data_IF_973773873394
#
_entry.id   IF_973773873394
#
_cell.length_a   1.000
_cell.length_b   1.000
_cell.length_c   1.000
_cell.angle_alpha   90.00
_cell.angle_beta   90.00
_cell.angle_gamma   90.00
#
_symmetry.space_group_name_H-M   'P 1'
#
loop_
_entity.id
_entity.type
_entity.pdbx_description
1 polymer ?
#
# COMPACT_ATOMS: atom_id res chain seq x y z
N UNK A 1 4.85 -17.83 -6.15
CA UNK A 1 4.88 -16.70 -7.22
C UNK A 1 3.92 -16.60 -7.69
N UNK A 2 3.17 -17.87 -8.21
CA UNK A 2 2.39 -17.72 -9.32
C UNK A 2 0.76 -17.33 -8.45
N UNK A 3 0.25 -17.35 -7.54
CA UNK A 3 -0.51 -17.69 -6.98
C UNK A 3 -1.06 -15.85 -6.42
N UNK A 4 0.04 -15.17 -5.46
CA UNK A 4 -0.38 -13.74 -5.57
C UNK A 4 -0.89 -13.21 -6.87
N UNK A 5 -0.79 -13.26 -7.81
CA UNK A 5 -0.68 -12.40 -9.27
C UNK A 5 -2.37 -12.56 -9.55
N UNK A 6 -2.60 -13.90 -9.24
CA UNK A 6 -4.51 -14.34 -9.72
C UNK A 6 -4.99 -13.31 -8.96
N UNK A 7 -4.84 -12.71 -7.87
CA UNK A 7 -5.79 -12.30 -6.44
C UNK A 7 -5.82 -11.35 -7.07
N UNK A 8 -5.12 -10.67 -7.69
CA UNK A 8 -5.14 -9.00 -7.72
C UNK A 8 -6.40 -8.67 -8.99
N UNK A 9 -7.05 -9.74 -9.39
CA UNK A 9 -8.03 -9.95 -10.72
C UNK A 9 -9.43 -9.41 -10.27
N UNK A 10 -9.94 -9.16 -9.36
CA UNK A 10 -11.02 -9.09 -9.26
C UNK A 10 -11.21 -8.04 -7.99
N UNK A 11 -11.26 -6.93 -8.15
CA UNK A 11 -12.32 -5.40 -7.37
C UNK A 11 -12.64 -4.68 -8.46
N UNK A 12 -13.74 -4.81 -9.20
CA UNK A 12 -14.69 -4.19 -9.65
C UNK A 12 -16.13 -4.12 -9.23
N UNK A 13 -16.35 -3.40 -8.27
CA UNK A 13 -17.80 -2.74 -7.42
C UNK A 13 -17.88 -1.54 -6.62
N UNK A 14 -18.27 -0.76 -7.42
CA UNK A 14 -18.39 0.66 -7.58
C UNK A 14 -18.65 0.92 -6.02
N UNK A 15 -17.62 1.37 -5.10
CA UNK A 15 -17.42 2.04 -4.27
C UNK A 15 -17.49 3.94 -4.44
N UNK A 16 -18.73 4.30 -4.16
CA UNK A 16 -19.12 5.86 -4.64
C UNK A 16 -18.46 6.60 -4.07
N UNK A 17 -17.78 6.45 -3.25
CA UNK A 17 -16.91 7.80 -2.81
C UNK A 17 -15.18 7.28 -2.10
N UNK A 18 -14.86 6.13 -2.87
CA UNK A 18 -13.54 6.02 -2.39
C UNK A 18 -12.46 6.25 -3.84
N UNK A 19 -11.79 6.94 -3.39
CA UNK A 19 -10.68 7.30 -4.43
C UNK A 19 -8.77 6.54 -3.89
N UNK A 20 -8.61 5.99 -3.07
CA UNK A 20 -7.77 4.41 -2.99
C UNK A 20 -8.89 3.29 -2.34
N UNK A 21 -8.18 2.23 -2.97
CA UNK A 21 -8.49 1.30 -2.24
C UNK A 21 -6.85 0.33 -1.90
N UNK A 22 -6.79 -0.32 -1.15
CA UNK A 22 -5.37 -1.21 -0.61
C UNK A 22 -5.30 -2.47 -1.65
N UNK A 23 -4.62 -2.62 -2.31
CA UNK A 23 -4.61 -3.98 -2.96
C UNK A 23 -3.94 -4.85 -2.26
N UNK A 24 -2.78 -5.09 -1.94
CA UNK A 24 -2.01 -5.47 -0.69
C UNK A 24 -1.42 -4.86 0.07
N UNK A 25 -0.81 -5.28 1.65
CA UNK A 25 -0.27 -5.29 2.60
C UNK A 25 0.64 -6.01 3.04
N UNK A 26 1.59 -5.61 3.93
CA UNK A 26 2.83 -6.53 4.12
C UNK A 26 4.00 -6.15 4.24
N UNK A 27 5.29 -7.14 4.43
CA UNK A 27 6.79 -6.62 5.12
C UNK A 27 7.33 -6.23 3.92
N UNK A 28 8.33 -6.12 4.18
CA UNK A 28 9.68 -5.86 3.57
C UNK A 28 10.77 -6.33 4.12
N UNK A 29 11.89 -6.06 3.84
CA UNK A 29 13.28 -6.49 4.20
C UNK A 29 13.53 -5.79 5.26
N UNK A 30 12.95 -4.54 5.58
CA UNK A 30 13.18 -3.19 6.12
C UNK A 30 12.67 -3.28 7.31
N UNK A 31 11.42 -4.52 7.35
CA UNK A 31 10.38 -3.89 8.49
C UNK A 31 10.61 -4.59 10.15
N UNK A 32 11.98 -5.60 10.36
CA UNK A 32 12.46 -5.72 11.56
C UNK A 32 13.31 -4.94 12.19
N UNK A 33 13.48 -3.87 11.17
CA UNK A 33 14.58 -2.85 11.39
C UNK A 33 14.06 -1.02 10.90
N UNK A 34 12.74 -1.07 11.19
CA UNK A 34 12.34 0.40 10.74
C UNK A 34 10.73 0.45 12.06
N UNK A 35 11.35 0.77 13.12
CA UNK A 35 10.35 0.28 13.69
C UNK A 35 9.37 1.64 13.65
N UNK A 36 9.13 2.44 13.01
CA UNK A 36 8.26 3.56 12.84
C UNK A 36 7.10 3.17 11.51
N UNK A 37 7.53 2.77 11.11
CA UNK A 37 6.80 2.63 9.88
C UNK A 37 7.39 1.04 9.16
N UNK A 38 6.84 0.25 10.02
CA UNK A 38 7.57 -1.47 9.56
C UNK A 38 7.06 -2.31 8.36
N UNK A 39 5.66 -2.24 8.59
CA UNK A 39 4.92 -2.14 6.46
C UNK A 39 4.71 -1.24 5.58
N UNK A 40 4.90 -2.12 4.43
CA UNK A 40 4.57 -1.21 3.66
C UNK A 40 2.79 -1.93 3.06
N UNK A 41 2.09 -0.76 2.42
CA UNK A 41 0.91 -0.96 1.66
C UNK A 41 0.89 -0.29 0.27
N UNK A 42 0.16 -1.22 -0.52
CA UNK A 42 -0.07 -0.21 -2.32
C UNK A 42 -1.87 0.00 -2.09
N UNK A 43 -1.77 1.15 -2.69
CA UNK A 43 -3.39 1.97 -2.62
C UNK A 43 -3.38 1.68 -4.29
N UNK A 44 -4.16 1.25 -5.31
CA UNK A 44 -5.12 1.88 -6.12
C UNK A 44 -5.61 2.76 -6.19
N UNK A 45 -5.23 4.16 -6.69
CA UNK A 45 -5.88 5.46 -7.27
C UNK A 45 -6.82 5.25 -8.36
N UNK A 46 -8.46 5.30 -8.28
CA UNK A 46 -9.30 5.04 -8.79
C UNK A 46 -9.34 5.94 -9.88
N UNK A 47 -9.00 7.59 -8.84
CA UNK A 47 -8.92 8.94 -10.09
C UNK A 47 -8.39 8.74 -11.46
N UNK A 48 -6.88 7.93 -11.26
CA UNK A 48 -5.73 8.17 -12.59
C UNK A 48 -6.00 6.40 -12.93
N UNK A 49 -6.38 5.48 -12.07
CA UNK A 49 -5.93 4.26 -12.41
C UNK A 49 -4.50 3.52 -12.02
N UNK A 50 -3.35 4.31 -11.31
CA UNK A 50 -2.43 4.39 -10.92
C UNK A 50 -2.55 3.44 -9.56
N UNK A 51 -0.93 3.49 -9.24
CA UNK A 51 -0.58 2.92 -7.63
C UNK A 51 0.03 3.88 -6.85
N UNK A 52 -0.37 4.19 -5.95
CA UNK A 52 0.75 4.81 -4.58
C UNK A 52 1.38 3.80 -3.40
N UNK A 53 2.71 3.59 -3.35
CA UNK A 53 3.03 2.78 -2.23
C UNK A 53 3.48 3.86 -1.08
N UNK A 54 2.66 3.07 0.10
CA UNK A 54 3.62 3.29 1.22
C UNK A 54 3.96 2.73 2.69
N UNK A 55 4.27 3.04 3.70
CA UNK A 55 5.08 2.97 4.83
C UNK A 55 3.59 2.74 5.81
N UNK A 56 3.22 1.94 6.54
CA UNK A 56 2.53 2.15 7.79
C UNK A 56 3.07 1.94 9.10
N UNK A 57 2.90 2.46 10.23
CA UNK A 57 3.42 2.39 11.72
C UNK A 57 2.32 1.20 11.96
N UNK A 58 2.53 0.45 13.20
CA UNK A 58 2.06 -0.96 14.08
C UNK A 58 1.62 0.02 15.37
N UNK A 59 1.73 0.84 15.81
CA UNK A 59 1.36 2.02 16.75
C UNK A 59 0.01 1.86 17.47
N UNK A 60 -0.24 1.42 18.20
CA UNK A 60 -1.36 1.60 19.20
C UNK A 60 -2.81 0.28 18.20
N UNK A 61 -1.98 -1.09 17.56
CA UNK A 61 -2.34 -1.92 17.22
C UNK A 61 -2.86 -1.21 15.66
N UNK A 62 -2.66 -0.13 14.71
CA UNK A 62 -2.95 0.21 13.67
C UNK A 62 -2.13 -0.72 12.66
N UNK A 63 -3.43 -1.30 11.99
CA UNK A 63 -2.82 -2.47 10.67
C UNK A 63 -3.87 -1.80 9.79
N UNK A 64 -3.33 -2.49 8.41
CA UNK A 64 -4.19 -1.64 6.84
C UNK A 64 -4.33 -3.12 6.57
N UNK A 65 -5.69 -3.38 6.41
CA UNK A 65 -5.96 -4.55 5.62
C UNK A 65 -6.25 -4.67 4.26
N UNK A 66 -6.09 -5.57 3.21
CA UNK A 66 -6.49 -5.34 1.19
C UNK A 66 -8.13 -5.38 1.88
N UNK A 67 -8.45 -4.21 0.71
CA UNK A 67 -10.19 -3.82 0.55
C UNK A 67 -10.17 -2.64 1.42
N UNK A 68 -9.56 -2.23 2.68
CA UNK A 68 -9.67 -0.87 3.02
C UNK A 68 -9.18 -0.27 1.76
N UNK A 69 -10.39 1.22 2.04
CA UNK A 69 -10.41 2.36 1.09
C UNK A 69 -10.78 3.42 1.91
N UNK A 70 -9.99 4.88 0.98
CA UNK A 70 -9.61 5.78 1.70
C UNK A 70 -10.27 6.89 0.70
N UNK A 71 -10.96 7.87 1.46
CA UNK A 71 -11.29 9.41 0.70
C UNK A 71 -9.81 10.39 0.77
N UNK A 72 -9.47 11.28 0.25
CA UNK A 72 -8.61 11.96 -0.36
C UNK A 72 -8.38 12.84 0.88
N UNK A 73 -9.50 13.09 2.16
CA UNK A 73 -9.54 13.99 3.27
C UNK A 73 -8.98 12.39 4.31
N UNK A 74 -9.45 11.35 4.31
CA UNK A 74 -9.30 9.79 4.90
C UNK A 74 -7.23 10.00 4.77
N UNK A 75 -6.98 9.64 3.50
CA UNK A 75 -5.78 9.20 3.46
C UNK A 75 -4.57 10.43 3.81
N UNK A 76 -4.94 11.80 3.81
CA UNK A 76 -4.62 13.01 3.99
C UNK A 76 -4.28 13.15 5.79
N UNK A 77 -5.45 12.74 6.22
CA UNK A 77 -5.32 12.17 7.81
C UNK A 77 -4.28 11.47 8.07
N UNK A 78 -4.47 9.98 7.64
CA UNK A 78 -3.66 9.55 8.17
C UNK A 78 -1.96 9.76 7.71
N UNK A 79 -1.68 10.08 7.03
CA UNK A 79 -0.05 10.78 6.35
C UNK A 79 -0.17 12.55 7.97
N UNK A 80 -1.42 12.61 7.80
CA UNK A 80 -1.06 14.13 9.04
C UNK A 80 -0.58 13.50 10.39
N UNK A 81 -1.50 12.69 10.68
CA UNK A 81 -1.30 11.80 12.06
C UNK A 81 0.01 10.28 12.10
N UNK A 82 0.99 10.40 10.78
CA UNK A 82 1.88 9.52 10.92
C UNK A 82 1.74 8.56 11.05
N UNK A 83 0.37 7.56 10.67
CA UNK A 83 0.39 6.64 10.16
C UNK A 83 0.68 5.94 9.27
N UNK A 84 0.70 6.90 8.39
CA UNK A 84 0.80 6.62 7.04
C UNK A 84 2.32 7.70 6.45
N UNK A 85 3.08 7.23 5.98
CA UNK A 85 4.28 7.64 4.92
C UNK A 85 4.31 6.90 3.57
N UNK A 86 4.58 8.55 2.38
CA UNK A 86 4.96 7.70 0.76
C UNK A 86 6.00 6.90 0.87
N UNK A 87 5.99 6.00 0.37
CA UNK A 87 7.21 5.11 0.45
C UNK A 87 8.35 6.11 -0.72
N UNK A 88 9.74 6.01 -0.58
CA UNK A 88 10.22 6.76 -1.49
C UNK A 88 11.63 5.38 -1.36
N UNK A 89 11.62 4.79 -3.26
CA UNK A 89 12.53 4.01 -3.36
C UNK A 89 13.79 5.02 -4.12
N UNK A 90 15.20 4.54 -4.41
CA UNK A 90 16.01 5.23 -4.66
C UNK A 90 15.64 6.86 -4.34
N UNK A 91 15.27 7.38 -3.94
CA UNK A 91 14.98 9.22 -3.81
C UNK A 91 13.94 9.83 -4.38
N UNK A 92 12.87 8.57 -5.06
CA UNK A 92 11.59 8.99 -5.67
C UNK A 92 10.48 8.68 -4.61
N UNK A 93 9.81 9.62 -4.83
CA UNK A 93 8.23 9.08 -4.09
C UNK A 93 7.66 8.20 -4.90
N UNK A 94 7.23 7.03 -4.26
CA UNK A 94 6.18 5.81 -5.20
C UNK A 94 5.06 6.43 -5.26
N UNK A 95 4.38 7.18 -6.45
CA UNK A 95 3.43 7.88 -6.06
C UNK A 95 2.78 7.64 -7.87
N UNK A 96 1.71 7.75 -8.36
CA UNK A 96 1.56 7.54 -9.57
C UNK A 96 2.27 6.26 -10.19
N UNK A 97 2.37 5.36 -9.78
CA UNK A 97 2.95 4.37 -10.46
C UNK A 97 2.26 2.98 -11.66
N UNK A 98 3.08 2.69 -12.86
CA UNK A 98 1.81 1.36 -13.39
C UNK A 98 2.14 0.59 -12.64
N UNK A 99 1.46 -0.90 -12.81
CA UNK A 99 1.34 -1.87 -12.24
C UNK A 99 2.91 -2.73 -12.07
N UNK A 100 3.68 -2.57 -13.26
CA UNK A 100 4.89 -2.78 -13.65
C UNK A 100 5.45 -2.30 -12.63
N UNK A 101 5.62 -0.83 -12.81
CA UNK A 101 6.71 -0.22 -11.47
C UNK A 101 6.22 -0.76 -10.14
N UNK A 102 5.06 -1.10 -9.73
CA UNK A 102 4.90 -1.61 -8.37
C UNK A 102 5.56 -2.92 -8.39
N UNK A 103 5.07 -4.01 -9.12
CA UNK A 103 5.76 -5.40 -9.07
C UNK A 103 7.24 -5.22 -8.94
N UNK A 104 7.91 -4.25 -9.76
CA UNK A 104 9.80 -4.22 -9.95
C UNK A 104 9.73 -4.19 -8.17
N UNK A 105 9.36 -2.63 -7.99
CA UNK A 105 9.78 -2.13 -6.45
C UNK A 105 9.36 -3.57 -5.53
N UNK A 106 8.24 -4.18 -5.64
CA UNK A 106 8.17 -4.81 -4.39
C UNK A 106 8.88 -6.06 -4.84
N UNK A 107 9.39 -6.63 -5.87
CA UNK A 107 10.47 -7.78 -5.52
C UNK A 107 11.93 -6.88 -5.33
N UNK A 108 12.02 -5.58 -5.51
CA UNK A 108 13.62 -5.39 -5.12
C UNK A 108 13.50 -4.78 -3.80
N UNK A 109 12.43 -4.96 -2.94
CA UNK A 109 12.08 -5.09 -1.67
C UNK A 109 12.32 -6.04 -0.69
N UNK A 110 12.22 -7.05 -1.93
CA UNK A 110 11.90 -8.37 -1.25
C UNK A 110 10.53 -8.23 -0.45
N UNK A 111 9.70 -7.54 -1.17
CA UNK A 111 8.03 -7.83 -0.01
C UNK A 111 7.69 -9.04 -0.08
N UNK A 112 7.23 -9.41 0.96
CA UNK A 112 6.43 -10.18 1.39
C UNK A 112 4.52 -10.21 1.88
N UNK A 113 3.46 -10.60 0.95
CA UNK A 113 2.34 -10.28 1.28
C UNK A 113 1.89 -10.45 2.97
N UNK A 114 1.45 -9.80 3.94
CA UNK A 114 1.53 -10.46 5.67
C UNK A 114 -0.42 -11.01 4.95
N UNK A 115 -0.70 -11.95 5.34
CA UNK A 115 -2.41 -12.58 5.36
C UNK A 115 -2.51 -12.00 6.13
N UNK A 116 -3.73 -10.65 5.53
CA UNK A 116 -4.90 -9.30 6.44
C UNK A 116 -5.68 -10.66 7.70
N UNK A 117 -6.03 -10.38 8.84
CA UNK A 117 -6.52 -11.04 10.04
C UNK A 117 -8.09 -10.85 9.31
#
# INVERSE_FOLDING_TARGET
MKKVILMLMLVIGMIANADWEVVISGNDRETDTNNSYPSITVLYDSNDGKYDIYRFTWDHGYWIDKGTVFTKEGLNQEVKYKYLKIFTYKGKKCINLTKEQVIEILNAIQFKESAGY
#
